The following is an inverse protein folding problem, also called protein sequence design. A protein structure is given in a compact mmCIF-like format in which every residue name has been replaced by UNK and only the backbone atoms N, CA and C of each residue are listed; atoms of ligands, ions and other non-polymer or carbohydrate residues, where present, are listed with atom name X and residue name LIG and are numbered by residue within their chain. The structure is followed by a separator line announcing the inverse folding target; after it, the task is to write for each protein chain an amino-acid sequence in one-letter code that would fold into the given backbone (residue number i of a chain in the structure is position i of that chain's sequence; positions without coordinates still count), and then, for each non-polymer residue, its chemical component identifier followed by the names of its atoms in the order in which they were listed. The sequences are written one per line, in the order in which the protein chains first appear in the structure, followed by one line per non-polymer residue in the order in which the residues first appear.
data_IF_900954322788
#
_entry.id   IF_900954322788
#
_cell.length_a   1.000
_cell.length_b   1.000
_cell.length_c   1.000
_cell.angle_alpha   90.00
_cell.angle_beta   90.00
_cell.angle_gamma   90.00
#
_symmetry.space_group_name_H-M   'P 1'
#
loop_
_entity.id
_entity.type
_entity.pdbx_description
1 polymer ?
#
# COMPACT_ATOMS: atom_id res chain seq x y z
N UNK A 1 -17.26 -6.45 -0.91
CA UNK A 1 -17.19 -6.97 0.56
C UNK A 1 -16.18 -8.02 0.48
N UNK A 2 -15.16 -7.94 1.15
CA UNK A 2 -13.86 -9.18 1.60
C UNK A 2 -14.06 -9.07 3.07
N UNK A 3 -14.05 -10.22 3.84
CA UNK A 3 -14.12 -10.58 5.15
C UNK A 3 -12.93 -12.10 5.24
N UNK A 4 -12.09 -11.22 6.05
CA UNK A 4 -11.59 -12.64 6.73
C UNK A 4 -11.23 -12.81 8.30
N UNK A 5 -10.88 -13.69 8.26
CA UNK A 5 -11.27 -14.24 9.70
C UNK A 5 -9.91 -15.97 10.40
N UNK A 6 -9.55 -15.46 11.23
CA UNK A 6 -8.52 -15.73 11.68
C UNK A 6 -9.04 -16.43 13.37
N UNK A 7 -8.41 -17.98 13.50
CA UNK A 7 -8.16 -18.26 15.05
C UNK A 7 -7.25 -18.49 14.81
N UNK A 8 -6.91 -18.31 16.92
CA UNK A 8 -5.87 -18.42 16.95
C UNK A 8 -5.79 -18.56 18.78
N UNK A 9 -4.87 -19.62 19.14
CA UNK A 9 -5.17 -19.71 20.78
C UNK A 9 -4.22 -19.49 21.36
N UNK A 10 -3.76 -18.88 22.50
CA UNK A 10 -2.84 -18.05 23.02
C UNK A 10 -2.91 -17.56 24.99
N UNK A 11 -2.45 -18.84 25.11
CA UNK A 11 -2.17 -18.82 26.89
C UNK A 11 -3.77 -19.87 27.02
N UNK A 12 -4.35 -20.91 26.27
CA UNK A 12 -5.35 -21.15 26.70
C UNK A 12 -6.56 -20.64 26.33
N UNK A 13 -6.67 -18.94 25.92
CA UNK A 13 -7.76 -18.86 25.01
C UNK A 13 -7.73 -18.50 23.80
N UNK A 14 -8.81 -18.82 23.80
CA UNK A 14 -9.00 -19.52 21.84
C UNK A 14 -9.63 -17.67 21.24
N UNK A 15 -8.96 -17.01 20.62
CA UNK A 15 -9.19 -15.47 19.90
C UNK A 15 -9.93 -15.13 18.59
N UNK A 16 -11.33 -15.10 18.30
CA UNK A 16 -11.52 -14.93 16.72
C UNK A 16 -11.36 -13.79 16.31
N UNK A 17 -10.71 -13.73 15.39
CA UNK A 17 -10.06 -12.23 15.02
C UNK A 17 -10.80 -11.94 13.46
N UNK A 18 -11.82 -10.98 12.85
CA UNK A 18 -12.71 -10.74 12.01
C UNK A 18 -11.99 -9.39 11.25
N UNK A 19 -11.54 -9.43 10.16
CA UNK A 19 -11.42 -8.51 9.29
C UNK A 19 -12.52 -8.18 8.49
N UNK A 20 -12.78 -7.40 8.10
CA UNK A 20 -13.74 -6.66 6.66
C UNK A 20 -13.37 -5.36 6.27
N UNK A 21 -13.07 -5.80 4.66
CA UNK A 21 -12.80 -4.64 3.94
C UNK A 21 -14.12 -4.46 2.65
N UNK A 22 -14.14 -3.46 2.49
CA UNK A 22 -15.01 -3.03 1.49
C UNK A 22 -14.32 -1.25 1.17
N UNK A 23 -14.20 -0.93 -0.14
CA UNK A 23 -14.26 0.36 -0.54
C UNK A 23 -14.18 1.86 0.05
N UNK A 24 -15.38 1.99 1.12
CA UNK A 24 -15.69 2.85 1.48
C UNK A 24 -14.97 2.60 3.45
N UNK A 25 -14.84 1.06 3.69
CA UNK A 25 -14.84 1.08 5.00
C UNK A 25 -13.94 -0.47 5.13
N UNK A 26 -12.88 -0.25 6.39
CA UNK A 26 -12.37 -1.06 6.87
C UNK A 26 -12.55 -1.58 7.97
N UNK A 27 -12.68 -2.35 8.61
CA UNK A 27 -13.52 -2.49 9.96
C UNK A 27 -12.10 -3.63 10.88
N UNK A 28 -12.13 -3.46 12.39
CA UNK A 28 -11.11 -4.82 12.74
C UNK A 28 -12.23 -5.13 13.66
N UNK A 29 -12.36 -6.58 13.90
CA UNK A 29 -13.03 -7.02 15.54
C UNK A 29 -12.21 -8.27 16.05
N UNK A 30 -12.08 -8.16 17.00
CA UNK A 30 -11.48 -9.44 18.09
C UNK A 30 -12.50 -9.86 19.44
N UNK A 31 -12.77 -10.84 18.96
CA UNK A 31 -13.98 -11.65 19.86
C UNK A 31 -15.18 -10.47 19.91
N UNK A 32 -15.39 -10.08 19.05
CA UNK A 32 -17.01 -9.14 18.53
C UNK A 32 -16.41 -7.34 19.16
N UNK A 33 -15.25 -7.81 19.61
CA UNK A 33 -15.20 -5.97 20.21
C UNK A 33 -14.54 -5.24 18.69
N UNK A 34 -14.67 -4.20 18.31
CA UNK A 34 -14.77 -3.41 17.39
C UNK A 34 -13.25 -2.79 17.90
N UNK A 35 -11.78 -2.95 17.17
CA UNK A 35 -10.59 -2.24 17.34
C UNK A 35 -10.52 -1.46 16.00
N UNK A 36 -10.13 0.11 16.63
CA UNK A 36 -9.93 0.51 15.86
C UNK A 36 -8.45 0.82 15.20
N UNK A 37 -8.63 0.92 13.80
CA UNK A 37 -7.40 0.79 13.04
C UNK A 37 -6.88 1.77 12.54
N UNK A 38 -5.23 1.94 13.18
CA UNK A 38 -4.60 2.69 12.96
C UNK A 38 -4.40 3.49 11.35
N UNK A 39 -3.96 4.87 11.28
CA UNK A 39 -4.08 5.43 9.82
C UNK A 39 -2.95 4.86 9.05
N UNK A 40 -3.03 4.81 7.83
CA UNK A 40 -1.91 4.43 6.87
C UNK A 40 -0.74 5.62 6.71
N UNK A 41 0.46 4.77 6.48
CA UNK A 41 1.66 5.67 6.61
C UNK A 41 1.84 5.93 5.13
N UNK A 42 1.58 5.13 4.31
CA UNK A 42 1.60 4.98 2.88
C UNK A 42 0.82 5.54 1.98
N UNK A 43 0.07 6.13 2.51
CA UNK A 43 -1.03 7.02 1.64
C UNK A 43 -1.96 5.93 1.14
N UNK A 44 -2.69 5.32 2.23
CA UNK A 44 -3.35 3.92 1.82
C UNK A 44 -3.14 2.94 1.28
N UNK A 45 -2.03 3.07 0.80
CA UNK A 45 -1.17 1.61 0.26
C UNK A 45 -1.30 0.33 1.56
N UNK A 46 -1.09 1.06 2.44
CA UNK A 46 -0.69 -0.23 3.59
C UNK A 46 -0.73 0.28 5.06
N UNK A 47 -1.53 -0.46 5.76
CA UNK A 47 -2.28 -0.28 6.91
C UNK A 47 -1.72 -1.35 7.92
N UNK A 48 -0.74 -0.81 8.90
CA UNK A 48 -0.28 -1.63 10.19
C UNK A 48 -1.03 -1.32 11.22
N UNK A 49 -1.89 -2.21 11.83
CA UNK A 49 -2.70 -2.08 13.51
C UNK A 49 -2.31 -3.26 14.30
N UNK A 50 -1.43 -2.95 15.18
CA UNK A 50 -1.56 -3.24 16.71
C UNK A 50 -2.23 -2.96 17.48
N UNK A 51 -2.49 -4.36 18.14
CA UNK A 51 -3.74 -4.63 19.12
C UNK A 51 -3.11 -5.66 20.16
N UNK A 52 -3.61 -6.12 21.31
CA UNK A 52 -3.30 -6.77 22.20
C UNK A 52 -4.21 -8.08 22.22
N UNK A 53 -3.78 -9.58 21.95
CA UNK A 53 -4.31 -10.40 22.25
C UNK A 53 -3.97 -10.92 23.56
N UNK A 54 -4.21 -11.11 24.68
CA UNK A 54 -3.96 -10.64 25.89
C UNK A 54 -2.25 -10.36 26.11
N UNK A 55 -1.61 -11.29 26.60
CA UNK A 55 -0.17 -11.46 27.27
C UNK A 55 1.16 -10.70 25.67
N UNK A 56 0.31 -10.88 24.35
CA UNK A 56 0.86 -11.19 23.29
C UNK A 56 0.25 -9.89 22.56
N UNK A 57 1.28 -9.11 21.19
CA UNK A 57 0.64 -8.32 20.65
C UNK A 57 0.67 -8.44 19.37
N UNK A 58 -0.19 -8.86 18.53
CA UNK A 58 -0.78 -8.94 17.07
C UNK A 58 -0.85 -7.97 16.59
N UNK A 59 -0.17 -7.55 14.82
CA UNK A 59 -0.34 -6.60 14.07
C UNK A 59 -1.04 -7.10 12.88
N UNK A 60 -2.16 -6.56 12.59
CA UNK A 60 -2.79 -7.03 11.61
C UNK A 60 -1.77 -6.02 10.30
N UNK A 61 -1.44 -7.23 9.25
CA UNK A 61 -1.11 -5.89 8.34
C UNK A 61 -2.04 -6.01 6.78
N UNK A 62 -2.51 -5.04 6.32
CA UNK A 62 -2.79 -5.09 5.30
C UNK A 62 -2.29 -3.82 4.26
N UNK A 63 -2.00 -4.95 2.98
CA UNK A 63 -1.24 -4.81 1.70
C UNK A 63 -1.84 -4.49 0.58
N UNK A 64 -2.42 -3.48 0.16
CA UNK A 64 -4.10 -3.28 -0.58
C UNK A 64 -5.02 -3.90 -0.17
N UNK A 65 -5.54 -5.15 -1.24
CA UNK A 65 -6.31 -6.11 -0.41
C UNK A 65 -6.17 -7.40 -0.38
N UNK A 66 -5.14 -7.38 -0.18
CA UNK A 66 -4.26 -8.53 0.89
C UNK A 66 -3.87 -8.09 2.51
N UNK A 67 -4.20 -9.13 3.44
CA UNK A 67 -4.00 -9.06 4.58
C UNK A 67 -4.20 -10.53 5.39
N UNK A 68 -2.85 -10.28 6.59
CA UNK A 68 -2.99 -11.24 6.95
C UNK A 68 -2.36 -10.66 8.75
N UNK A 69 -2.42 -11.12 9.77
CA UNK A 69 -2.03 -10.91 10.96
C UNK A 69 -0.52 -11.63 11.31
N UNK A 70 -0.02 -10.91 11.79
CA UNK A 70 1.40 -11.00 12.68
C UNK A 70 1.36 -11.46 13.95
N UNK A 71 1.47 -12.57 14.67
CA UNK A 71 1.91 -12.90 16.17
C UNK A 71 3.21 -13.23 16.53
N UNK A 72 4.10 -12.74 17.07
CA UNK A 72 5.39 -12.90 17.47
C UNK A 72 6.37 -13.28 16.60
N UNK A 73 5.92 -12.07 15.59
CA UNK A 73 6.83 -11.76 14.21
C UNK A 73 7.18 -12.65 13.00
N UNK A 74 5.42 -13.76 13.10
CA UNK A 74 5.41 -14.59 12.00
C UNK A 74 4.20 -14.08 11.71
N UNK A 75 3.61 -14.11 10.31
CA UNK A 75 1.97 -14.61 9.74
C UNK A 75 1.51 -15.26 9.99
N UNK A 76 0.23 -15.63 10.30
CA UNK A 76 -0.58 -16.64 10.64
C UNK A 76 -0.64 -17.30 9.81
N UNK A 77 -1.44 -16.47 8.11
CA UNK A 77 -1.32 -17.44 6.87
C UNK A 77 -0.43 -18.29 6.09
N UNK A 78 0.39 -17.75 6.06
CA UNK A 78 1.86 -18.07 5.28
C UNK A 78 3.13 -18.67 6.06
N UNK A 79 3.04 -18.36 7.74
CA UNK A 79 4.25 -18.58 8.62
C UNK A 79 5.28 -18.06 8.19
N UNK A 80 5.25 -17.04 7.19
CA UNK A 80 6.86 -16.42 7.03
C UNK A 80 6.58 -15.31 8.48
N UNK A 81 8.17 -14.65 8.29
CA UNK A 81 8.28 -13.76 9.19
C UNK A 81 7.89 -12.61 8.95
N UNK A 82 7.09 -11.82 9.70
CA UNK A 82 6.79 -10.53 9.60
C UNK A 82 8.13 -9.74 8.95
N UNK A 83 7.86 -8.86 7.81
CA UNK A 83 8.59 -7.81 7.57
C UNK A 83 7.98 -6.26 7.85
N UNK A 84 8.37 -5.40 8.98
CA UNK A 84 7.50 -4.32 9.03
C UNK A 84 7.64 -3.59 7.47
N UNK A 85 6.54 -3.14 7.14
CA UNK A 85 6.22 -1.94 6.08
C UNK A 85 6.93 -0.53 6.45
N UNK A 86 8.44 -0.46 5.92
CA UNK A 86 8.68 0.89 6.02
C UNK A 86 7.59 1.60 5.71
N UNK A 87 7.52 3.02 6.19
CA UNK A 87 7.71 4.32 5.12
C UNK A 87 8.15 4.51 4.07
N UNK A 88 7.18 5.15 3.36
CA UNK A 88 7.76 5.73 2.03
C UNK A 88 9.32 6.16 2.20
N UNK A 89 10.47 5.15 1.60
CA UNK A 89 11.49 5.72 1.31
C UNK A 89 11.66 7.35 0.50
N UNK A 90 13.22 7.67 1.46
CA UNK A 90 12.86 9.29 1.00
C UNK A 90 13.36 9.08 -0.40
N UNK A 91 14.09 8.20 -1.20
CA UNK A 91 14.90 8.23 -2.81
C UNK A 91 13.15 8.07 -3.77
N UNK A 92 12.04 7.27 -3.32
CA UNK A 92 10.83 7.39 -3.74
C UNK A 92 10.35 8.79 -3.88
N UNK A 93 10.62 9.91 -3.01
CA UNK A 93 10.21 11.23 -3.84
C UNK A 93 10.73 11.61 -4.65
N UNK A 94 12.04 11.64 -5.15
CA UNK A 94 12.67 11.62 -6.05
C UNK A 94 11.41 11.25 -7.29
N UNK A 95 11.23 10.34 -7.29
CA UNK A 95 10.62 9.89 -8.72
C UNK A 95 8.70 10.39 -8.37
N UNK A 96 8.23 10.71 -7.32
CA UNK A 96 7.29 11.24 -6.97
C UNK A 96 7.43 12.54 -8.09
N UNK A 97 8.28 13.42 -7.31
CA UNK A 97 8.55 14.69 -8.20
C UNK A 97 8.52 14.75 -9.36
N UNK A 98 9.24 13.45 -10.44
CA UNK A 98 9.43 13.89 -11.60
C UNK A 98 8.13 13.35 -11.98
N UNK A 99 7.37 12.59 -11.79
CA UNK A 99 6.11 12.59 -12.02
C UNK A 99 5.24 13.52 -11.94
N UNK A 100 5.39 14.17 -10.99
CA UNK A 100 4.31 15.10 -10.79
C UNK A 100 4.78 16.54 -11.95
N UNK A 101 5.98 16.51 -12.49
CA UNK A 101 6.20 17.68 -14.33
C UNK A 101 4.59 17.44 -14.66
N UNK A 102 4.58 15.84 -15.22
CA UNK A 102 3.29 15.83 -15.93
C UNK A 102 1.98 16.38 -15.56
N UNK A 103 2.07 16.88 -14.47
CA UNK A 103 0.58 17.54 -14.20
C UNK A 103 0.77 19.24 -14.38
N UNK A 104 2.19 19.56 -13.85
CA UNK A 104 2.46 21.10 -14.32
C UNK A 104 2.79 21.53 -15.39
N UNK A 105 2.70 20.12 -16.24
CA UNK A 105 3.03 20.90 -18.05
C UNK A 105 2.08 20.44 -18.89
N UNK A 106 0.50 19.92 -18.14
CA UNK A 106 -0.11 19.92 -18.81
C UNK A 106 -1.58 20.81 -17.87
N UNK A 107 -1.00 21.79 -17.64
CA UNK A 107 -1.84 22.89 -16.92
C UNK A 107 -2.57 22.88 -15.95
N UNK A 108 -2.63 21.39 -15.27
CA UNK A 108 -3.67 21.42 -14.67
C UNK A 108 -5.06 20.70 -14.59
N UNK A 109 -4.20 19.65 -15.87
CA UNK A 109 -5.78 18.97 -16.62
C UNK A 109 -6.30 17.68 -15.97
N UNK A 110 -7.43 17.74 -15.45
CA UNK A 110 -8.33 16.33 -14.99
C UNK A 110 -7.34 15.43 -15.21
N UNK A 111 -7.68 14.88 -16.72
CA UNK A 111 -7.06 13.58 -17.15
C UNK A 111 -5.55 13.43 -16.62
N UNK A 112 -4.49 14.68 -16.91
CA UNK A 112 -3.31 14.12 -16.62
C UNK A 112 -2.97 14.43 -15.01
N UNK A 113 -4.10 14.71 -13.82
CA UNK A 113 -4.22 14.81 -12.51
C UNK A 113 -4.25 13.13 -12.45
N UNK A 114 -5.64 12.38 -12.64
CA UNK A 114 -5.51 11.16 -13.04
C UNK A 114 -4.57 10.48 -12.86
N UNK A 115 -3.74 10.73 -14.08
CA UNK A 115 -2.77 9.77 -15.20
C UNK A 115 -1.18 9.85 -14.07
N UNK A 116 -1.11 11.50 -13.27
CA UNK A 116 -0.38 11.63 -12.30
C UNK A 116 -0.27 10.59 -10.87
N UNK A 117 -2.02 10.46 -10.35
CA UNK A 117 -1.99 9.83 -9.31
C UNK A 117 -2.03 8.54 -9.52
N UNK A 118 -2.57 7.92 -10.82
CA UNK A 118 -1.93 6.43 -11.02
C UNK A 118 -0.66 6.11 -11.13
N UNK A 119 0.14 7.00 -11.58
CA UNK A 119 1.81 7.12 -11.49
C UNK A 119 2.22 6.82 -9.63
N UNK A 120 1.77 7.74 -8.74
CA UNK A 120 2.22 7.77 -7.17
C UNK A 120 1.64 6.45 -6.68
N UNK A 121 0.31 5.66 -6.78
CA UNK A 121 0.01 4.49 -6.47
C UNK A 121 1.22 3.71 -6.76
N UNK A 122 1.04 3.65 -8.26
CA UNK A 122 2.64 2.02 -8.85
C UNK A 122 3.68 2.76 -7.63
N UNK A 123 4.11 3.83 -7.62
CA UNK A 123 5.86 4.41 -7.45
C UNK A 123 5.54 4.00 -5.89
N UNK A 124 4.75 4.89 -5.44
CA UNK A 124 4.43 4.27 -3.58
C UNK A 124 4.50 2.83 -3.57
N UNK A 125 3.76 1.65 -4.02
CA UNK A 125 3.24 0.35 -4.10
C UNK A 125 4.53 -0.23 -4.23
N UNK A 126 4.87 0.31 -5.17
CA UNK A 126 6.45 -0.41 -5.44
C UNK A 126 7.52 -0.25 -4.75
N UNK A 127 7.90 0.69 -4.26
CA UNK A 127 8.70 1.39 -3.00
C UNK A 127 8.99 0.64 -1.46
N UNK A 128 7.46 0.12 -1.44
CA UNK A 128 7.08 -0.39 0.01
C UNK A 128 7.03 -1.69 -0.18
N UNK A 129 6.59 -2.61 -1.19
CA UNK A 129 6.78 -4.11 -1.83
C UNK A 129 8.05 -5.13 -1.02
N UNK A 130 7.88 -5.30 0.30
CA UNK A 130 8.81 -6.38 1.00
C UNK A 130 9.64 -7.11 0.20
N UNK A 131 8.72 -8.04 -0.60
CA UNK A 131 9.60 -8.94 -1.38
C UNK A 131 10.67 -8.68 -2.52
N UNK A 132 10.51 -7.22 -2.93
CA UNK A 132 11.53 -6.88 -3.68
C UNK A 132 13.11 -6.37 -3.10
N UNK A 133 14.03 -6.89 -3.45
CA UNK A 133 15.30 -5.84 -3.11
C UNK A 133 14.96 -4.16 -3.57
N UNK A 134 16.23 -3.72 -2.73
CA UNK A 134 16.06 -2.11 -3.14
C UNK A 134 16.44 -1.55 -4.42
N UNK A 135 17.46 -2.14 -5.04
CA UNK A 135 17.96 -2.42 -6.38
C UNK A 135 16.55 -2.48 -7.49
N UNK A 136 16.11 -3.58 -7.19
CA UNK A 136 15.20 -4.04 -8.00
C UNK A 136 13.88 -2.72 -7.93
N UNK A 137 13.52 -2.52 -7.03
CA UNK A 137 12.74 -1.48 -6.76
C UNK A 137 12.88 0.05 -7.46
N UNK A 138 14.51 0.11 -7.30
CA UNK A 138 14.68 1.45 -7.97
C UNK A 138 14.56 1.47 -9.69
N UNK A 139 15.02 0.04 -9.88
CA UNK A 139 14.83 -0.04 -11.18
C UNK A 139 13.39 -0.18 -12.11
N UNK A 140 12.14 -0.62 -11.01
CA UNK A 140 10.95 -0.77 -11.40
C UNK A 140 10.24 0.41 -11.49
N UNK A 141 10.72 1.47 -10.60
CA UNK A 141 10.37 2.79 -10.29
C UNK A 141 10.78 3.67 -11.08
N UNK A 142 12.09 3.32 -11.81
CA UNK A 142 12.56 4.51 -13.26
C UNK A 142 12.04 3.70 -14.36
N UNK A 143 11.53 2.67 -14.30
CA UNK A 143 10.66 2.16 -15.60
C UNK A 143 9.59 2.73 -15.40
N UNK A 144 8.38 2.66 -14.71
CA UNK A 144 7.63 3.17 -14.55
C UNK A 144 7.39 5.10 -14.62
N UNK A 145 7.88 5.33 -13.93
CA UNK A 145 8.50 6.81 -14.15
C UNK A 145 8.90 7.40 -15.83
N UNK A 146 9.86 6.24 -16.51
CA UNK A 146 10.32 6.77 -17.70
C UNK A 146 9.38 6.31 -18.81
N UNK A 147 8.01 5.10 -18.56
CA UNK A 147 7.00 5.25 -19.62
C UNK A 147 6.14 5.86 -19.41
N UNK A 148 5.55 6.47 -18.14
CA UNK A 148 4.71 7.78 -18.16
C UNK A 148 5.00 8.64 -18.59
N UNK A 149 6.19 9.41 -18.92
CA UNK A 149 6.56 10.51 -19.14
C UNK A 149 6.94 10.16 -21.10
N UNK A 150 7.30 9.37 -21.38
CA UNK A 150 7.19 8.82 -22.89
C UNK A 150 5.85 8.65 -23.32
N UNK A 151 4.94 8.21 -22.55
CA UNK A 151 3.66 8.18 -23.33
C UNK A 151 3.02 9.31 -23.10
N UNK A 152 3.32 10.53 -21.73
CA UNK A 152 2.89 11.82 -22.00
C UNK A 152 3.65 13.04 -22.89
N UNK A 153 4.76 12.78 -23.39
CA UNK A 153 5.51 13.76 -24.37
C UNK A 153 4.89 13.22 -25.54
N UNK A 154 4.64 12.06 -25.87
CA UNK A 154 4.37 11.13 -27.32
C UNK A 154 2.87 11.70 -27.38
N UNK A 155 1.43 12.07 -26.45
CA UNK A 155 0.65 12.45 -26.62
C UNK A 155 0.41 14.43 -26.31
N UNK A 156 1.70 14.92 -26.22
CA UNK A 156 1.17 16.31 -26.21
C UNK A 156 2.16 16.55 -27.71
N UNK A 157 2.84 15.54 -28.55
CA UNK A 157 3.70 16.04 -29.47
C UNK A 157 2.40 15.96 -30.47
N UNK A 158 1.71 14.71 -30.55
CA UNK A 158 0.25 14.17 -31.92
C UNK A 158 -0.13 15.44 -31.28
N UNK A 159 -0.75 15.91 -30.15
CA UNK A 159 -1.43 17.02 -30.09
C UNK A 159 -1.45 18.71 -30.60
N UNK A 160 -0.02 18.69 -30.42
CA UNK A 160 0.67 19.77 -30.99
C UNK A 160 0.74 19.93 -32.29
N UNK A 161 1.12 18.28 -33.22
CA UNK A 161 1.39 18.46 -34.43
C UNK A 161 -0.16 18.43 -35.18
N UNK A 162 -1.26 18.73 -35.09
CA UNK A 162 -2.91 18.79 -35.20
C UNK A 162 -3.32 20.17 -34.93
N UNK A 163 -2.60 20.61 -34.25
CA UNK A 163 -3.19 22.23 -34.13
C UNK A 163 -2.51 22.86 -34.87
#
# INVERSE_FOLDING_TARGET
MRIKSWTTTINNITYNIKYTSSFLKKELFVNDKRIRLQPSKTFGVTRETSFDLGTKTAILVNIDNDCDISIDGYYLDSGEKYIEVRNIPIWNYIFLCIVSTIFMFSHGNICSALFTLVGFYFLIRTSIEPSLTVKKRIIICSVITFSMHLFFWKILYILLSIL
#
